data_IF_621442433258
#
_entry.id   IF_621442433258
#
_cell.length_a   1.000
_cell.length_b   1.000
_cell.length_c   1.000
_cell.angle_alpha   90.00
_cell.angle_beta   90.00
_cell.angle_gamma   90.00
#
_symmetry.space_group_name_H-M   'P 1'
#
loop_
_entity.id
_entity.type
_entity.pdbx_description
1 polymer ?
#
# COMPACT_ATOMS: atom_id res chain seq x y z
N UNK A 1 29.71 4.03 -20.09
CA UNK A 1 28.23 4.15 -19.34
C UNK A 1 27.41 5.12 -19.80
N UNK A 2 26.28 5.78 -20.43
CA UNK A 2 25.67 6.29 -20.52
C UNK A 2 25.43 7.07 -18.97
N UNK A 3 24.91 8.25 -18.74
CA UNK A 3 25.22 8.63 -17.25
C UNK A 3 23.30 7.77 -17.12
N UNK A 4 23.21 7.52 -15.66
CA UNK A 4 21.57 7.34 -15.52
C UNK A 4 21.04 8.49 -15.81
N UNK A 5 20.00 7.88 -16.64
CA UNK A 5 18.63 8.64 -17.32
C UNK A 5 17.69 9.27 -15.44
N UNK A 6 17.64 10.89 -15.40
CA UNK A 6 17.39 11.35 -14.42
C UNK A 6 15.90 10.38 -14.33
N UNK A 7 15.48 9.82 -12.97
CA UNK A 7 14.13 9.54 -12.08
C UNK A 7 12.90 10.34 -12.97
N UNK A 8 12.10 9.38 -13.90
CA UNK A 8 11.18 10.45 -14.18
C UNK A 8 9.75 10.05 -13.63
N UNK A 9 10.00 8.86 -12.90
CA UNK A 9 8.72 7.98 -12.06
C UNK A 9 9.16 8.43 -10.26
N UNK A 10 8.16 8.85 -9.56
CA UNK A 10 8.45 9.05 -8.06
C UNK A 10 7.20 7.86 -7.75
N UNK A 11 7.38 6.67 -6.79
CA UNK A 11 6.59 5.98 -6.63
C UNK A 11 6.89 6.22 -4.21
N UNK A 12 5.22 7.06 -4.03
CA UNK A 12 4.98 7.54 -2.94
C UNK A 12 4.36 6.44 -2.27
N UNK A 13 4.83 5.47 -1.61
CA UNK A 13 3.73 4.41 -0.66
C UNK A 13 3.33 5.01 0.34
N UNK A 14 2.14 4.49 0.85
CA UNK A 14 1.45 5.03 1.50
C UNK A 14 1.05 3.09 2.34
N UNK A 15 1.23 3.03 3.82
CA UNK A 15 1.32 1.84 4.36
C UNK A 15 0.49 2.25 6.12
N UNK A 16 0.31 1.09 6.63
CA UNK A 16 -0.52 1.30 7.83
C UNK A 16 -1.36 0.07 7.80
N UNK A 17 -1.99 0.14 9.12
CA UNK A 17 -3.66 -0.84 9.23
C UNK A 17 -4.22 -0.64 8.48
N UNK A 18 -5.44 -2.02 7.68
CA UNK A 18 -6.35 -1.82 7.47
C UNK A 18 -7.58 -0.88 8.01
N UNK A 19 -8.11 -0.35 6.88
CA UNK A 19 -9.12 0.79 7.58
C UNK A 19 -8.40 2.36 8.25
N UNK A 20 -7.40 1.95 8.15
CA UNK A 20 -6.52 3.37 8.73
C UNK A 20 -6.50 4.53 8.16
N UNK A 21 -7.07 4.75 6.95
CA UNK A 21 -7.53 5.84 5.73
C UNK A 21 -6.80 6.31 4.86
N UNK A 22 -5.30 5.35 4.38
CA UNK A 22 -4.54 5.14 3.20
C UNK A 22 -5.34 5.49 1.99
N UNK A 23 -6.07 4.78 1.09
CA UNK A 23 -6.81 5.34 0.14
C UNK A 23 -7.29 6.54 0.28
N UNK A 24 -7.91 6.42 0.86
CA UNK A 24 -8.69 8.41 1.39
C UNK A 24 -7.73 9.41 1.30
N UNK A 25 -6.16 9.35 1.83
CA UNK A 25 -5.14 9.92 1.46
C UNK A 25 -4.59 10.09 0.45
N UNK A 26 -4.20 8.66 -0.70
CA UNK A 26 -4.22 8.38 -1.71
C UNK A 26 -4.89 9.26 -2.72
N UNK A 27 -6.15 9.24 -2.38
CA UNK A 27 -7.15 9.57 -3.43
C UNK A 27 -6.69 11.60 -3.49
N UNK A 28 -6.79 11.94 -2.30
CA UNK A 28 -6.48 13.36 -1.92
C UNK A 28 -5.04 13.88 -2.32
N UNK A 29 -4.06 13.05 -1.89
CA UNK A 29 -2.48 13.48 -2.87
C UNK A 29 -3.00 13.54 -4.38
N UNK A 30 -3.06 12.36 -4.58
CA UNK A 30 -3.80 12.27 -6.33
C UNK A 30 -4.22 14.03 -6.95
N UNK A 31 -5.22 14.06 -5.97
CA UNK A 31 -6.03 15.29 -6.75
C UNK A 31 -5.73 16.56 -6.26
N UNK A 32 -4.80 16.91 -5.52
CA UNK A 32 -3.72 18.22 -5.15
C UNK A 32 -2.89 17.92 -6.66
N UNK A 33 -2.44 16.91 -6.70
CA UNK A 33 -0.96 16.63 -7.78
C UNK A 33 -1.59 16.77 -9.09
N UNK A 34 -3.18 16.12 -9.49
CA UNK A 34 -3.16 15.81 -10.89
C UNK A 34 -4.18 16.87 -11.33
N UNK A 35 -4.45 17.78 -10.80
CA UNK A 35 -4.99 19.10 -10.94
C UNK A 35 -4.26 20.59 -11.15
N UNK A 36 -2.84 20.35 -11.02
CA UNK A 36 -2.03 21.29 -10.95
C UNK A 36 -1.76 21.86 -12.22
N UNK A 37 -2.80 21.54 -13.39
CA UNK A 37 -2.94 22.40 -14.92
C UNK A 37 -3.89 24.12 -14.27
N UNK A 38 -2.89 25.13 -15.23
CA UNK A 38 -4.26 26.00 -15.26
C UNK A 38 -5.57 25.55 -15.78
N UNK A 39 -6.60 26.63 -15.45
CA UNK A 39 -8.13 27.18 -16.47
C UNK A 39 -7.93 27.03 -17.91
N UNK A 40 -6.91 27.25 -18.17
CA UNK A 40 -7.06 27.25 -19.71
C UNK A 40 -6.28 25.65 -20.43
N UNK A 41 -6.99 25.76 -21.78
CA UNK A 41 -6.68 23.92 -22.50
C UNK A 41 -5.24 24.52 -22.51
N UNK A 42 -4.62 23.62 -21.78
CA UNK A 42 -3.10 23.47 -21.32
C UNK A 42 -2.79 21.84 -20.85
N UNK A 43 -1.84 21.14 -21.53
CA UNK A 43 -1.35 19.81 -21.12
C UNK A 43 -0.47 20.30 -19.72
N UNK A 44 -0.56 19.23 -19.16
CA UNK A 44 0.41 18.98 -17.60
C UNK A 44 1.30 18.50 -17.93
N UNK A 45 2.76 18.84 -17.56
CA UNK A 45 3.87 17.62 -17.62
C UNK A 45 3.95 16.81 -16.78
N UNK A 46 2.68 16.52 -16.11
CA UNK A 46 2.67 15.73 -14.69
C UNK A 46 1.74 14.52 -14.44
N UNK A 47 2.02 13.29 -14.69
CA UNK A 47 0.68 12.49 -14.69
C UNK A 47 1.09 11.71 -13.11
N UNK A 48 -0.21 11.79 -12.93
CA UNK A 48 -0.24 11.01 -11.24
C UNK A 48 -1.89 9.97 -11.62
N UNK A 49 -1.11 8.93 -10.73
CA UNK A 49 -2.70 7.73 -10.71
C UNK A 49 -2.29 7.00 -9.19
N UNK A 50 -3.32 5.94 -9.08
CA UNK A 50 -3.05 5.50 -7.92
C UNK A 50 -2.62 4.15 -7.60
N UNK A 51 -2.08 3.12 -6.99
CA UNK A 51 -1.82 1.64 -7.24
C UNK A 51 -2.54 1.29 -6.38
N UNK A 52 -3.10 0.42 -6.02
CA UNK A 52 -3.89 -0.42 -4.80
C UNK A 52 -3.27 -1.76 -4.60
N UNK A 53 -2.59 -2.11 -3.35
CA UNK A 53 -2.04 -3.68 -3.22
C UNK A 53 -3.13 -4.42 -3.29
N UNK A 54 -4.79 -3.96 -3.13
CA UNK A 54 -5.82 -5.05 -2.96
C UNK A 54 -5.93 -5.62 -4.31
N UNK A 55 -5.10 -4.73 -5.73
CA UNK A 55 -5.20 -5.62 -6.61
C UNK A 55 -3.90 -6.87 -7.47
N UNK A 56 -3.51 -6.74 -6.16
CA UNK A 56 -2.81 -7.74 -6.39
C UNK A 56 -3.30 -9.12 -5.58
N UNK A 57 -4.42 -9.11 -4.60
CA UNK A 57 -4.79 -10.35 -3.69
C UNK A 57 -4.60 -11.16 -5.50
N UNK A 58 -4.56 -13.03 -4.79
CA UNK A 58 -5.04 -13.88 -5.03
C UNK A 58 -6.33 -14.25 -5.20
N UNK A 59 -7.23 -15.23 -6.31
CA UNK A 59 -8.86 -15.29 -6.57
C UNK A 59 -8.98 -15.62 -5.49
N UNK A 60 -10.35 -15.29 -4.79
CA UNK A 60 -11.17 -16.08 -3.80
C UNK A 60 -10.75 -17.53 -3.25
N UNK A 61 -10.88 -18.35 -4.51
CA UNK A 61 -10.38 -19.74 -4.13
C UNK A 61 -8.54 -20.12 -3.99
N UNK A 62 -7.36 -19.26 -3.96
CA UNK A 62 -6.97 -19.23 -3.84
C UNK A 62 -6.11 -18.48 -2.43
N UNK A 63 -6.74 -17.87 -1.35
CA UNK A 63 -6.92 -17.11 -0.46
C UNK A 63 -6.51 -18.18 0.65
N UNK A 64 -5.16 -18.18 1.52
CA UNK A 64 -5.16 -18.93 2.23
C UNK A 64 -6.12 -19.01 3.40
N UNK A 65 -6.09 -20.98 3.10
CA UNK A 65 -6.93 -21.10 4.61
C UNK A 65 -6.61 -21.60 5.92
N UNK A 66 -6.98 -20.98 6.97
CA UNK A 66 -6.19 -21.08 8.20
C UNK A 66 -7.36 -21.72 9.05
N UNK A 67 -6.55 -22.46 10.28
CA UNK A 67 -7.91 -22.99 11.35
C UNK A 67 -8.71 -21.94 12.05
N UNK A 68 -10.31 -21.84 12.20
CA UNK A 68 -10.52 -20.69 12.42
C UNK A 68 -10.50 -20.64 13.82
N UNK A 69 -9.85 -19.28 14.30
CA UNK A 69 -9.66 -19.20 15.73
C UNK A 69 -10.19 -19.43 17.09
N UNK A 70 -11.53 -19.03 16.91
CA UNK A 70 -12.36 -19.92 17.54
C UNK A 70 -12.93 -21.05 17.77
N UNK A 71 -13.09 -21.77 16.60
CA UNK A 71 -13.63 -22.90 16.50
C UNK A 71 -12.09 -23.91 15.16
N UNK A 72 -11.43 -24.39 16.29
CA UNK A 72 -9.92 -25.10 15.35
C UNK A 72 -10.38 -26.31 13.98
N UNK A 73 -11.78 -26.55 14.68
CA UNK A 73 -12.59 -27.62 13.69
C UNK A 73 -12.94 -27.48 12.27
N UNK A 74 -13.00 -25.80 12.27
CA UNK A 74 -13.54 -25.15 10.89
C UNK A 74 -12.42 -24.55 10.27
N UNK A 75 -12.16 -24.08 8.91
CA UNK A 75 -11.24 -23.35 7.98
C UNK A 75 -11.84 -22.27 8.17
N UNK A 76 -11.06 -20.92 7.81
CA UNK A 76 -11.66 -19.42 7.88
C UNK A 76 -10.13 -18.91 6.66
N UNK A 77 -10.58 -18.16 5.97
CA UNK A 77 -9.85 -17.53 4.62
C UNK A 77 -9.35 -16.35 5.18
N UNK A 78 -7.61 -16.39 5.39
CA UNK A 78 -7.18 -15.40 5.64
C UNK A 78 -6.66 -14.03 4.57
N UNK A 79 -7.12 -13.50 4.47
CA UNK A 79 -7.02 -12.39 3.50
C UNK A 79 -6.18 -11.24 4.15
N UNK A 80 -6.29 -11.01 5.38
CA UNK A 80 -4.61 -9.92 5.59
C UNK A 80 -3.36 -10.62 5.81
N UNK A 81 -2.97 -11.55 5.31
CA UNK A 81 -1.39 -11.81 5.21
C UNK A 81 -0.58 -11.35 3.61
N UNK A 82 0.94 -11.34 3.53
CA UNK A 82 1.68 -11.97 2.99
C UNK A 82 1.19 -12.66 1.63
N UNK A 83 0.83 -13.84 1.87
CA UNK A 83 0.31 -14.66 1.70
C UNK A 83 -0.98 -14.82 0.41
N UNK A 84 -1.78 -14.20 0.55
CA UNK A 84 -2.53 -13.71 0.24
C UNK A 84 -2.59 -12.50 -1.29
N UNK A 85 -1.23 -12.45 -0.80
CA UNK A 85 -0.67 -11.28 -2.35
C UNK A 85 -0.21 -12.32 -3.08
N UNK A 86 -0.39 -11.72 -4.62
CA UNK A 86 0.84 -12.08 -5.58
C UNK A 86 2.01 -11.18 -5.59
N UNK A 87 2.79 -11.02 -4.83
CA UNK A 87 4.35 -10.72 -4.60
C UNK A 87 4.93 -10.28 -5.46
N UNK A 88 5.54 -11.45 -6.42
CA UNK A 88 5.89 -11.45 -7.72
C UNK A 88 5.35 -10.45 -8.23
N UNK A 89 4.09 -10.85 -8.96
CA UNK A 89 3.17 -9.71 -9.84
C UNK A 89 3.67 -8.16 -9.42
N UNK A 90 2.80 -7.84 -8.00
CA UNK A 90 2.99 -6.44 -7.54
C UNK A 90 4.75 -6.16 -7.63
N UNK A 91 5.84 -7.13 -7.60
CA UNK A 91 6.94 -6.39 -7.77
C UNK A 91 7.23 -6.35 -9.01
N UNK A 92 6.95 -6.95 -10.08
CA UNK A 92 6.97 -6.61 -11.46
C UNK A 92 6.37 -5.61 -11.80
N UNK A 93 5.12 -5.29 -11.41
CA UNK A 93 4.18 -4.58 -11.83
C UNK A 93 4.75 -2.99 -11.61
N UNK A 94 5.50 -3.21 -10.08
CA UNK A 94 6.18 -1.37 -9.58
C UNK A 94 7.45 -1.70 -10.60
N UNK A 95 8.51 -2.67 -11.10
CA UNK A 95 9.57 -2.26 -12.02
C UNK A 95 9.04 -1.86 -12.84
N UNK A 96 7.79 -1.93 -13.80
CA UNK A 96 7.49 -1.51 -15.29
C UNK A 96 7.04 -0.02 -14.65
N UNK A 97 6.44 -0.05 -13.68
CA UNK A 97 6.13 1.51 -13.56
C UNK A 97 6.90 2.23 -13.49
N UNK A 98 8.14 2.30 -12.99
CA UNK A 98 9.38 2.14 -12.83
C UNK A 98 9.56 3.31 -13.65
N UNK A 99 9.72 2.34 -14.88
CA UNK A 99 10.42 2.43 -16.48
C UNK A 99 9.53 3.05 -17.39
N UNK A 100 8.07 2.83 -17.13
CA UNK A 100 7.58 3.32 -17.94
C UNK A 100 6.80 4.55 -17.86
N UNK A 101 6.56 4.66 -16.61
CA UNK A 101 5.79 5.33 -16.03
C UNK A 101 4.45 5.85 -15.91
N UNK A 102 3.89 4.61 -16.36
CA UNK A 102 2.58 3.77 -16.20
C UNK A 102 1.94 2.60 -16.30
N UNK A 103 0.76 2.09 -15.82
CA UNK A 103 0.03 0.78 -15.63
C UNK A 103 0.70 -0.30 -16.35
N UNK A 104 1.44 -1.25 -16.07
CA UNK A 104 1.22 -2.46 -17.11
C UNK A 104 -0.07 -2.71 -17.77
N UNK A 105 -0.30 -3.14 -18.98
CA UNK A 105 -2.03 -3.29 -19.21
C UNK A 105 -2.89 -4.76 -18.62
N UNK A 106 -1.90 -5.34 -18.07
CA UNK A 106 -2.54 -6.50 -17.72
C UNK A 106 -3.08 -5.94 -16.14
N UNK A 107 -2.99 -4.53 -15.59
CA UNK A 107 -3.30 -4.16 -14.61
C UNK A 107 -4.46 -3.59 -14.54
N UNK A 108 -5.33 -3.67 -14.18
CA UNK A 108 -6.72 -3.31 -14.07
C UNK A 108 -7.26 -2.84 -12.38
N UNK A 109 -7.47 -1.80 -11.65
CA UNK A 109 -8.01 -1.64 -10.04
C UNK A 109 -9.36 -1.83 -10.01
N UNK A 110 -9.46 -3.27 -9.38
CA UNK A 110 -10.85 -3.18 -8.85
C UNK A 110 -11.17 -2.40 -7.36
N UNK A 111 -9.90 -1.85 -7.09
CA UNK A 111 -10.09 -0.88 -5.92
C UNK A 111 -11.16 0.08 -5.67
N UNK A 112 -11.42 0.89 -7.11
CA UNK A 112 -12.10 1.86 -7.13
C UNK A 112 -13.26 1.41 -8.00
N UNK A 113 -13.92 0.01 -7.99
CA UNK A 113 -15.48 -0.23 -7.34
C UNK A 113 -15.83 -0.65 -6.53
N UNK A 114 -15.15 0.02 -5.51
CA UNK A 114 -15.52 0.07 -3.83
C UNK A 114 -16.22 1.78 -3.33
N UNK A 115 -17.23 1.40 -2.50
CA UNK A 115 -17.86 2.81 -2.22
C UNK A 115 -16.61 4.02 -1.67
N UNK A 116 -16.88 5.14 -2.46
CA UNK A 116 -16.42 6.08 -2.02
C UNK A 116 -16.78 7.21 -0.59
N UNK A 117 -16.10 6.57 0.25
CA UNK A 117 -16.28 7.70 1.40
C UNK A 117 -16.61 8.82 1.73
N UNK A 118 -16.56 9.50 2.21
CA UNK A 118 -16.14 11.31 2.14
C UNK A 118 -14.69 11.54 2.93
N UNK A 119 -14.03 12.25 2.45
CA UNK A 119 -12.30 11.81 3.44
C UNK A 119 -12.70 12.98 4.52
N UNK A 120 -13.94 14.02 5.05
CA UNK A 120 -13.32 14.67 6.26
C UNK A 120 -12.83 16.37 6.04
N UNK A 121 -12.36 15.67 5.06
CA UNK A 121 -11.17 17.30 4.16
C UNK A 121 -12.37 18.46 3.47
N UNK A 122 -12.15 19.41 3.90
CA UNK A 122 -13.15 20.63 2.89
C UNK A 122 -11.88 21.06 1.52
N UNK A 123 -12.99 21.29 0.54
CA UNK A 123 -12.63 21.60 -0.69
C UNK A 123 -11.52 23.04 -0.53
N UNK A 124 -11.86 24.04 0.78
CA UNK A 124 -10.66 24.83 0.83
C UNK A 124 -9.36 24.44 1.50
N UNK A 125 -9.36 23.38 2.20
CA UNK A 125 -7.92 22.60 2.77
C UNK A 125 -7.46 22.26 1.36
N UNK A 126 -8.04 21.25 0.19
CA UNK A 126 -7.63 20.82 -0.97
C UNK A 126 -7.00 21.97 -1.88
N UNK A 127 -7.37 23.26 -1.72
CA UNK A 127 -7.70 24.05 -2.61
C UNK A 127 -6.32 24.94 -2.16
N UNK A 128 -6.36 24.90 -0.90
CA UNK A 128 -4.64 25.63 -0.41
C UNK A 128 -3.76 24.80 -0.47
N UNK A 129 -3.63 23.44 -0.41
CA UNK A 129 -2.65 22.56 -0.46
C UNK A 129 -2.31 22.58 -1.83
N UNK A 130 -3.57 22.76 -2.79
CA UNK A 130 -2.86 22.71 -4.21
C UNK A 130 -1.99 23.98 -4.66
N UNK A 131 -2.25 25.08 -4.20
CA UNK A 131 -1.23 26.26 -4.34
C UNK A 131 -0.07 26.08 -3.94
N UNK A 132 -0.10 25.61 -2.22
CA UNK A 132 1.45 25.59 -1.73
C UNK A 132 2.43 24.37 -3.11
N UNK A 133 1.46 23.14 -3.11
CA UNK A 133 2.62 22.58 -4.14
C UNK A 133 2.56 23.77 -5.86
N UNK A 134 1.37 24.22 -5.83
CA UNK A 134 1.79 24.73 -7.20
C UNK A 134 3.07 25.93 -7.26
N UNK A 135 3.14 26.60 -6.21
CA UNK A 135 4.38 27.72 -5.67
C UNK A 135 5.90 27.02 -5.55
N UNK A 136 5.71 25.89 -4.88
CA UNK A 136 6.59 24.88 -4.51
C UNK A 136 7.95 24.02 -5.82
N UNK A 137 6.78 23.79 -6.65
CA UNK A 137 7.34 22.83 -7.68
C UNK A 137 6.84 23.29 -9.30
N UNK A 138 7.37 24.60 -9.66
CA UNK A 138 6.32 25.71 -10.67
C UNK A 138 7.03 24.51 -11.98
N UNK A 139 8.20 23.90 -12.15
CA UNK A 139 8.59 22.91 -12.90
C UNK A 139 7.79 22.21 -13.66
N UNK A 140 6.88 21.08 -12.54
CA UNK A 140 5.88 20.20 -12.78
C UNK A 140 5.11 20.78 -13.54
N UNK A 141 4.86 21.82 -13.90
CA UNK A 141 3.05 22.70 -14.38
C UNK A 141 3.48 23.67 -15.80
N UNK A 142 4.78 23.72 -15.90
CA UNK A 142 5.30 24.99 -16.80
C UNK A 142 5.70 24.05 -17.92
N UNK A 143 4.75 24.81 -18.83
CA UNK A 143 4.76 23.92 -20.61
C UNK A 143 6.34 24.19 -20.87
N UNK A 144 6.90 22.90 -21.14
CA UNK A 144 8.19 22.81 -22.04
C UNK A 144 8.51 23.52 -23.42
N UNK A 145 7.00 23.37 -24.34
CA UNK A 145 7.06 23.51 -25.97
C UNK A 145 7.80 25.17 -26.03
N UNK A 146 8.48 26.11 -24.99
CA UNK A 146 8.91 27.03 -25.63
C UNK A 146 10.46 26.59 -26.23
N UNK A 147 10.71 25.50 -26.64
CA UNK A 147 12.40 25.13 -26.49
C UNK A 147 13.05 23.90 -27.44
N UNK A 148 11.62 22.84 -28.37
CA UNK A 148 12.34 21.79 -29.01
C UNK A 148 11.50 21.75 -30.27
N UNK A 149 12.63 22.28 -31.45
CA UNK A 149 12.68 22.14 -32.60
C UNK A 149 12.98 20.39 -33.18
N UNK A 150 12.54 19.46 -32.23
CA UNK A 150 13.27 18.73 -31.86
C UNK A 150 11.91 17.38 -32.29
N UNK A 151 12.17 17.01 -33.67
CA UNK A 151 10.83 16.23 -33.88
C UNK A 151 11.42 14.45 -32.94
N UNK A 152 10.98 14.12 -31.76
CA UNK A 152 11.52 12.61 -31.87
C UNK A 152 9.98 12.45 -30.85
N UNK A 153 9.42 11.61 -31.37
CA UNK A 153 7.86 11.22 -31.12
C UNK A 153 7.65 9.94 -30.00
N UNK A 154 7.95 10.37 -28.46
CA UNK A 154 8.16 9.46 -27.36
C UNK A 154 8.21 10.27 -26.37
N UNK A 155 7.31 10.94 -25.15
CA UNK A 155 6.91 11.21 -24.28
C UNK A 155 8.07 11.89 -23.56
N UNK A 156 9.13 12.72 -24.24
CA UNK A 156 10.25 13.29 -23.75
C UNK A 156 9.72 14.11 -22.79
N UNK A 157 9.52 13.85 -21.54
CA UNK A 157 9.37 15.15 -20.59
C UNK A 157 8.01 15.14 -19.66
N UNK A 158 7.46 14.40 -19.57
CA UNK A 158 6.47 13.81 -18.34
C UNK A 158 6.78 13.22 -17.92
N UNK A 159 6.80 13.78 -16.60
CA UNK A 159 6.83 13.41 -14.91
C UNK A 159 5.40 12.75 -14.55
N UNK A 160 5.85 12.10 -13.58
CA UNK A 160 5.01 10.54 -12.71
C UNK A 160 4.81 10.69 -11.55
N UNK A 161 4.24 10.74 -10.95
CA UNK A 161 3.52 10.73 -9.19
C UNK A 161 3.09 9.63 -8.94
N UNK A 162 3.44 8.66 -8.31
CA UNK A 162 2.63 7.62 -8.58
C UNK A 162 1.96 7.03 -6.49
N UNK A 163 1.12 7.16 -6.41
CA UNK A 163 0.91 6.65 -5.25
C UNK A 163 0.39 5.08 -4.85
N UNK A 164 1.22 4.94 -4.36
CA UNK A 164 1.02 3.22 -3.81
C UNK A 164 0.49 2.90 -2.65
N UNK A 165 -0.47 2.40 -2.38
CA UNK A 165 -1.35 2.40 -0.81
C UNK A 165 -1.67 0.55 -0.66
N UNK A 166 -1.24 0.13 0.35
CA UNK A 166 -1.61 -1.15 1.15
C UNK A 166 -1.54 -1.30 2.70
N UNK A 167 -1.74 -2.18 3.08
CA UNK A 167 -1.26 -2.69 4.51
C UNK A 167 -0.48 -3.04 4.68
N UNK A 168 0.07 -4.09 4.03
CA UNK A 168 1.66 -4.50 4.22
C UNK A 168 2.60 -4.13 2.55
N UNK A 169 3.13 -2.99 2.91
CA UNK A 169 4.22 -2.91 1.90
C UNK A 169 5.78 -2.72 2.47
N UNK A 170 6.10 -2.40 4.01
CA UNK A 170 6.89 -2.46 4.16
C UNK A 170 7.82 -3.47 4.96
N UNK A 171 9.62 -3.58 4.74
CA UNK A 171 9.85 -4.45 5.24
C UNK A 171 10.93 -4.07 6.31
N UNK A 172 11.06 -4.90 7.27
CA UNK A 172 12.27 -4.50 8.11
C UNK A 172 14.06 -3.57 7.64
N UNK A 173 14.42 -3.29 8.35
CA UNK A 173 15.42 -2.69 7.91
C UNK A 173 16.89 -3.94 7.37
N UNK A 174 17.28 -3.23 6.15
CA UNK A 174 17.83 -4.56 5.72
C UNK A 174 18.76 -5.67 6.86
N UNK A 175 19.68 -4.96 7.81
CA UNK A 175 20.27 -5.62 8.82
C UNK A 175 19.94 -6.95 9.43
N UNK A 176 18.32 -6.17 9.94
CA UNK A 176 17.49 -6.83 10.64
C UNK A 176 16.93 -8.06 9.70
N UNK A 177 16.33 -7.60 8.59
CA UNK A 177 15.75 -9.27 7.86
C UNK A 177 16.37 -9.04 6.23
N UNK A 178 17.34 -9.42 5.71
CA UNK A 178 17.56 -8.82 4.34
C UNK A 178 16.70 -9.48 3.64
N UNK A 179 16.61 -10.76 3.83
CA UNK A 179 15.41 -11.43 2.89
C UNK A 179 14.08 -11.83 3.23
N UNK A 180 13.89 -10.48 3.68
CA UNK A 180 12.47 -10.36 3.39
C UNK A 180 11.05 -10.52 2.59
N UNK A 181 9.87 -11.01 2.83
CA UNK A 181 9.19 -10.75 1.13
C UNK A 181 8.93 -9.90 0.55
N UNK A 182 8.92 -8.69 1.63
CA UNK A 182 8.41 -7.39 0.61
C UNK A 182 9.92 -6.51 0.53
N UNK A 183 11.18 -7.21 0.96
CA UNK A 183 12.28 -6.71 0.30
C UNK A 183 12.06 -5.65 -1.29
N UNK A 184 12.06 -6.65 -1.95
CA UNK A 184 11.85 -5.95 -3.51
C UNK A 184 10.98 -5.57 -3.64
N UNK A 185 9.84 -5.09 -3.15
CA UNK A 185 8.85 -4.29 -3.02
C UNK A 185 9.10 -2.89 -2.50
N UNK A 186 9.48 -2.75 -1.54
CA UNK A 186 10.07 -1.78 -0.89
C UNK A 186 11.29 -1.01 -1.29
N UNK A 187 12.03 -1.80 -2.00
CA UNK A 187 13.43 -1.02 -2.96
C UNK A 187 12.71 -0.34 -4.15
N UNK A 188 11.43 -0.48 -4.24
CA UNK A 188 11.28 -0.13 -5.72
C UNK A 188 10.43 1.68 -5.21
N UNK A 189 10.44 2.10 -3.91
CA UNK A 189 9.41 2.99 -3.39
C UNK A 189 10.44 3.82 -2.98
N UNK A 190 10.35 5.24 -3.60
CA UNK A 190 10.97 6.24 -3.27
C UNK A 190 10.72 7.40 -1.84
N UNK A 191 8.80 7.52 -1.50
CA UNK A 191 8.94 7.85 -0.07
C UNK A 191 7.82 7.00 0.59
N UNK A 192 8.53 6.82 1.63
CA UNK A 192 7.83 5.58 2.64
C UNK A 192 7.11 6.60 3.97
N UNK A 193 5.18 6.58 3.25
CA UNK A 193 5.20 7.24 4.56
C UNK A 193 3.70 6.00 5.21
N UNK A 194 3.84 5.97 6.85
CA UNK A 194 2.81 5.07 7.50
C UNK A 194 2.24 6.13 8.24
N UNK A 195 0.86 5.74 8.04
CA UNK A 195 -0.05 5.85 8.57
C UNK A 195 -0.73 4.88 9.70
N UNK A 196 -0.27 5.32 10.80
CA UNK A 196 -0.52 4.38 12.41
C UNK A 196 -2.58 4.61 12.67
N UNK A 197 -3.00 3.80 13.09
CA UNK A 197 -4.42 4.02 13.85
C UNK A 197 -4.74 2.97 14.82
N UNK A 198 -5.55 3.64 15.80
CA UNK A 198 -5.80 2.93 17.00
C UNK A 198 -6.79 1.78 16.37
N UNK A 199 -6.17 0.83 17.39
CA UNK A 199 -7.20 -0.62 17.39
C UNK A 199 -8.85 0.23 16.92
N UNK A 200 -9.32 0.20 18.12
CA UNK A 200 -10.57 0.69 18.22
C UNK A 200 -11.24 1.09 17.11
N UNK A 201 -10.76 2.02 16.50
CA UNK A 201 -10.73 3.18 15.36
C UNK A 201 -11.21 2.04 14.22
N UNK A 202 -9.95 1.32 14.01
CA UNK A 202 -9.72 0.48 13.03
C UNK A 202 -10.72 -0.70 12.76
N UNK A 203 -10.69 -1.13 14.05
CA UNK A 203 -12.15 -2.16 14.41
C UNK A 203 -13.51 -1.28 13.73
N UNK A 204 -13.85 -0.60 14.81
CA UNK A 204 -14.96 -0.39 14.26
C UNK A 204 -15.12 0.26 12.55
N UNK A 205 -14.46 0.85 11.87
CA UNK A 205 -14.26 1.45 10.62
C UNK A 205 -14.69 0.06 10.07
N UNK A 206 -13.73 -0.95 10.40
CA UNK A 206 -13.66 -2.40 9.42
C UNK A 206 -15.19 -3.33 9.33
N UNK A 207 -15.80 -3.61 11.20
CA UNK A 207 -16.62 -3.82 11.08
C UNK A 207 -18.20 -3.08 10.65
N UNK A 208 -17.77 -1.81 10.14
CA UNK A 208 -18.44 -0.68 10.22
C UNK A 208 -18.93 -1.45 8.17
N UNK A 209 -18.16 -1.73 7.38
CA UNK A 209 -18.03 -2.03 6.04
C UNK A 209 -19.31 -2.87 5.73
N UNK A 210 -19.94 -2.43 4.35
CA UNK A 210 -20.73 -3.32 4.00
C UNK A 210 -19.92 -4.87 3.10
N UNK A 211 -19.12 -4.85 2.67
CA UNK A 211 -18.09 -5.67 2.27
C UNK A 211 -17.05 -5.21 1.57
N UNK A 212 -16.52 -6.20 0.82
CA UNK A 212 -15.40 -5.78 -0.28
C UNK A 212 -15.63 -6.49 -2.00
N UNK A 213 -14.73 -5.55 -2.34
CA UNK A 213 -15.37 -6.29 -4.24
C UNK A 213 -13.69 -6.88 -4.33
N UNK A 214 -14.00 -8.32 -4.49
CA UNK A 214 -13.20 -9.31 -4.86
C UNK A 214 -13.28 -10.33 -5.97
N UNK A 215 -12.51 -11.38 -6.52
CA UNK A 215 -12.62 -11.72 -7.82
C UNK A 215 -11.79 -13.47 -7.67
N UNK A 216 -12.92 -14.10 -8.46
CA UNK A 216 -12.97 -15.67 -8.40
C UNK A 216 -14.30 -16.43 -7.65
N UNK A 217 -13.88 -17.76 -8.16
CA UNK A 217 -15.26 -18.53 -7.92
C UNK A 217 -14.50 -18.54 -5.62
N UNK A 218 -16.21 -18.76 -5.42
CA UNK A 218 -15.43 -19.17 -3.58
C UNK A 218 -14.85 -20.30 -3.51
N UNK A 219 -14.17 -20.95 -2.40
CA UNK A 219 -13.27 -21.47 -2.44
C UNK A 219 -14.63 -22.79 -2.22
N UNK A 220 -14.30 -24.07 -2.93
CA UNK A 220 -14.70 -25.52 -3.42
C UNK A 220 -15.04 -25.87 -1.45
N UNK A 221 -16.09 -26.19 -0.97
CA UNK A 221 -16.01 -26.95 0.67
C UNK A 221 -15.77 -28.34 0.01
N UNK A 222 -14.04 -28.75 0.60
CA UNK A 222 -14.18 -30.70 0.85
C UNK A 222 -15.37 -30.90 1.53
N UNK A 223 -16.32 -31.39 1.54
CA UNK A 223 -16.94 -32.68 2.21
C UNK A 223 -16.12 -33.40 2.68
N UNK A 224 -15.73 -33.79 3.52
CA UNK A 224 -14.61 -35.10 3.99
C UNK A 224 -14.88 -36.02 3.17
N UNK A 225 -13.81 -36.69 3.21
CA UNK A 225 -13.55 -37.83 2.37
C UNK A 225 -12.20 -37.56 3.76
N UNK A 226 -12.03 -39.42 4.34
CA UNK A 226 -11.05 -40.10 5.06
C UNK A 226 -9.46 -39.80 4.73
N UNK A 227 -8.41 -39.46 5.28
CA UNK A 227 -7.33 -39.99 5.83
C UNK A 227 -6.51 -40.02 4.33
N UNK A 228 -5.21 -38.99 4.72
CA UNK A 228 -4.06 -39.30 4.69
C UNK A 228 -3.18 -37.92 5.16
N UNK A 229 -2.65 -38.34 6.50
CA UNK A 229 -2.08 -37.87 7.07
C UNK A 229 -0.06 -37.49 6.41
N UNK A 230 -0.39 -36.57 5.60
CA UNK A 230 0.63 -35.39 4.96
C UNK A 230 1.39 -34.68 5.59
N UNK A 231 2.50 -34.27 6.94
CA UNK A 231 2.95 -32.86 7.35
C UNK A 231 3.01 -32.17 6.00
N UNK A 232 2.61 -31.08 6.02
CA UNK A 232 3.05 -29.72 5.69
C UNK A 232 3.96 -28.55 6.17
N UNK A 233 5.50 -29.08 6.07
CA UNK A 233 5.98 -27.98 6.41
C UNK A 233 5.82 -26.66 5.85
N UNK A 234 5.54 -25.34 6.55
CA UNK A 234 5.87 -24.02 6.27
C UNK A 234 7.28 -23.67 5.25
N UNK A 235 7.44 -24.16 3.91
CA UNK A 235 8.39 -23.73 3.17
C UNK A 235 7.53 -23.14 2.55
N UNK A 236 8.09 -21.35 2.76
CA UNK A 236 8.36 -20.35 1.75
C UNK A 236 8.47 -20.67 0.38
N UNK A 237 7.89 -20.27 -0.82
CA UNK A 237 8.29 -20.60 -2.12
C UNK A 237 9.55 -20.46 -2.61
N UNK A 238 10.43 -21.12 -2.72
CA UNK A 238 12.08 -20.84 -3.47
C UNK A 238 12.12 -20.27 -4.26
N UNK A 239 13.25 -19.18 -4.59
CA UNK A 239 13.47 -17.83 -4.96
C UNK A 239 13.57 -18.55 -6.75
N UNK A 240 13.12 -18.58 -7.49
CA UNK A 240 12.74 -19.24 -8.61
C UNK A 240 11.99 -17.95 -9.58
N UNK A 241 12.46 -17.52 -10.90
CA UNK A 241 12.20 -16.17 -10.97
C UNK A 241 10.97 -16.45 -12.10
N UNK A 242 9.75 -16.65 -11.05
CA UNK A 242 8.22 -16.64 -11.82
C UNK A 242 8.20 -15.34 -13.13
N UNK A 243 8.46 -15.77 -14.39
CA UNK A 243 8.71 -14.94 -15.44
C UNK A 243 6.92 -14.30 -15.55
N UNK A 244 7.06 -12.76 -15.00
CA UNK A 244 5.62 -12.19 -15.21
C UNK A 244 5.41 -11.79 -16.25
N UNK A 245 4.36 -12.23 -16.96
CA UNK A 245 3.93 -11.20 -18.32
C UNK A 245 2.97 -9.99 -18.08
N UNK A 246 3.65 -9.13 -18.12
CA UNK A 246 2.40 -8.05 -17.82
C UNK A 246 1.76 -7.32 -19.38
N UNK A 247 2.09 -7.75 -20.32
CA UNK A 247 1.43 -7.36 -21.61
C UNK A 247 0.14 -8.39 -22.20
N UNK A 248 0.00 -9.70 -20.97
CA UNK A 248 -1.52 -9.86 -21.09
C UNK A 248 -2.94 -9.59 -21.07
N UNK A 249 -3.67 -9.55 -21.56
CA UNK A 249 -4.95 -9.16 -21.60
C UNK A 249 -4.95 -9.96 -20.10
N UNK A 250 -6.15 -8.75 -19.20
CA UNK A 250 -6.21 -9.25 -17.57
C UNK A 250 -7.10 -10.53 -17.36
N UNK A 251 -6.42 -11.49 -17.41
CA UNK A 251 -7.07 -13.31 -17.71
C UNK A 251 -7.61 -13.63 -15.84
N UNK A 252 -7.88 -12.26 -15.45
CA UNK A 252 -8.41 -12.65 -13.63
C UNK A 252 -10.05 -13.03 -13.76
N UNK A 253 -10.18 -14.04 -12.72
CA UNK A 253 -11.68 -14.55 -12.78
C UNK A 253 -12.66 -13.06 -12.76
N UNK A 254 -13.48 -13.61 -12.97
CA UNK A 254 -15.12 -12.34 -12.78
C UNK A 254 -15.53 -11.80 -11.61
N UNK A 255 -15.79 -10.73 -11.16
CA UNK A 255 -15.30 -10.34 -10.01
C UNK A 255 -16.59 -11.09 -9.19
N UNK A 256 -16.53 -11.12 -7.46
CA UNK A 256 -17.07 -11.38 -6.28
C UNK A 256 -16.89 -10.58 -5.12
N UNK A 257 -17.89 -10.73 -4.41
CA UNK A 257 -17.99 -10.19 -3.16
C UNK A 257 -17.76 -10.82 -1.77
N UNK A 258 -16.98 -10.02 -1.03
CA UNK A 258 -16.35 -10.92 0.66
C UNK A 258 -17.24 -10.00 1.58
N UNK A 259 -17.69 -10.80 2.71
CA UNK A 259 -17.99 -9.76 3.92
C UNK A 259 -16.99 -10.34 5.07
N UNK A 260 -16.79 -9.63 5.99
CA UNK A 260 -15.92 -10.25 7.15
C UNK A 260 -17.17 -10.66 7.93
N UNK A 261 -16.40 -12.04 8.44
CA UNK A 261 -17.51 -12.73 9.09
C UNK A 261 -17.52 -12.19 10.77
N UNK A 262 -18.34 -12.33 11.41
CA UNK A 262 -18.18 -11.96 12.97
C UNK A 262 -17.03 -12.11 13.43
N UNK A 263 -16.26 -11.21 13.97
CA UNK A 263 -15.16 -11.14 15.08
C UNK A 263 -14.00 -11.55 14.49
N UNK A 264 -14.12 -11.07 12.73
CA UNK A 264 -12.44 -11.35 12.23
C UNK A 264 -11.99 -10.71 12.60
N UNK A 265 -12.18 -9.01 13.09
CA UNK A 265 -10.76 -8.04 13.38
C UNK A 265 -10.29 -8.47 14.60
N UNK A 266 -10.92 -8.93 15.55
CA UNK A 266 -9.89 -9.62 16.64
C UNK A 266 -9.47 -10.53 16.39
N UNK A 267 -9.88 -11.52 15.46
CA UNK A 267 -9.30 -13.07 15.34
C UNK A 267 -8.19 -13.19 14.55
N UNK A 268 -8.60 -12.21 13.57
CA UNK A 268 -7.35 -12.17 12.21
C UNK A 268 -6.70 -11.14 11.86
N UNK A 269 -7.24 -10.15 11.36
CA UNK A 269 -6.85 -8.63 10.88
C UNK A 269 -6.05 -7.65 11.81
N UNK A 270 -5.91 -8.19 13.18
CA UNK A 270 -5.26 -7.27 14.18
C UNK A 270 -4.19 -7.74 14.85
N UNK A 271 -4.25 -9.17 14.92
CA UNK A 271 -3.00 -10.34 15.34
C UNK A 271 -2.28 -10.16 13.94
N UNK A 272 -2.89 -10.55 12.82
CA UNK A 272 -1.59 -10.25 11.26
C UNK A 272 -1.02 -8.99 10.99
N UNK A 273 -1.93 -7.82 11.47
CA UNK A 273 -1.11 -6.95 11.34
C UNK A 273 0.00 -6.47 12.77
N UNK A 274 -0.06 -7.03 13.38
CA UNK A 274 0.56 -6.82 15.03
C UNK A 274 1.97 -7.86 14.59
N UNK A 275 1.60 -9.13 14.44
CA UNK A 275 2.70 -9.65 14.26
C UNK A 275 3.54 -9.24 12.88
N UNK A 276 3.36 -8.82 11.76
CA UNK A 276 3.76 -8.60 10.12
C UNK A 276 4.76 -7.04 10.18
N UNK A 277 4.17 -6.19 11.36
CA UNK A 277 4.90 -5.07 11.73
C UNK A 277 5.38 -5.35 13.33
N UNK A 278 5.44 -6.27 13.84
CA UNK A 278 6.36 -6.55 14.72
C UNK A 278 7.74 -5.85 15.02
N UNK A 279 8.38 -5.43 13.98
CA UNK A 279 9.67 -5.07 13.66
C UNK A 279 9.29 -3.50 13.85
N UNK A 280 8.47 -2.69 13.97
CA UNK A 280 8.28 -1.50 13.50
C UNK A 280 7.42 -1.19 15.01
N UNK A 281 6.65 -1.87 15.00
CA UNK A 281 5.54 -1.49 16.25
C UNK A 281 6.45 -1.61 17.68
N UNK A 282 6.14 -0.99 18.67
CA UNK A 282 6.54 -1.06 19.85
C UNK A 282 5.60 -1.17 21.08
N UNK A 283 5.86 -1.69 22.15
CA UNK A 283 5.21 -1.90 23.36
C UNK A 283 5.03 -0.73 23.98
N UNK A 284 3.59 -0.73 24.60
CA UNK A 284 3.11 0.43 25.38
C UNK A 284 4.07 0.50 26.71
N UNK A 285 4.19 1.38 26.87
CA UNK A 285 4.81 1.64 28.49
C UNK A 285 6.07 1.15 28.81
N UNK A 286 6.89 0.40 28.02
CA UNK A 286 8.25 0.07 28.14
C UNK A 286 8.91 -0.15 26.77
N UNK A 287 10.20 1.16 27.18
CA UNK A 287 11.19 1.28 25.93
C UNK A 287 12.63 1.04 26.13
N UNK A 288 12.68 0.06 27.12
CA UNK A 288 14.28 -0.86 27.13
C UNK A 288 14.63 -2.01 26.86
N UNK A 289 13.32 -3.12 26.95
CA UNK A 289 13.62 -4.35 26.39
C UNK A 289 13.23 -4.80 24.88
N UNK A 290 14.15 -5.60 24.83
CA UNK A 290 13.86 -6.25 23.15
C UNK A 290 12.98 -7.89 23.47
N UNK A 291 12.94 -8.22 24.46
CA UNK A 291 12.42 -9.52 24.67
C UNK A 291 10.90 -10.21 24.43
N UNK A 292 10.08 -8.73 24.26
CA UNK A 292 9.40 -9.10 23.37
C UNK A 292 8.96 -9.48 22.12
N UNK A 293 10.50 -9.15 21.06
CA UNK A 293 10.69 -9.03 20.00
C UNK A 293 9.82 -11.23 19.57
N UNK A 294 10.12 -11.83 20.57
CA UNK A 294 10.38 -13.33 20.73
C UNK A 294 8.53 -13.59 21.06
N UNK A 295 7.94 -12.87 21.46
CA UNK A 295 6.55 -13.16 21.98
C UNK A 295 5.88 -13.89 21.17
N UNK A 296 4.96 -14.67 21.24
CA UNK A 296 3.46 -15.65 20.51
C UNK A 296 2.78 -13.81 20.40
N UNK A 297 1.65 -14.31 19.31
CA UNK A 297 0.92 -13.50 18.59
C UNK A 297 0.31 -12.26 19.53
N UNK A 298 -0.45 -13.31 20.74
CA UNK A 298 -1.19 -13.06 21.71
C UNK A 298 -0.40 -11.71 22.73
N UNK A 299 0.29 -12.10 23.33
CA UNK A 299 0.86 -11.32 24.06
C UNK A 299 1.31 -10.35 22.78
N UNK A 300 1.94 -10.03 21.71
CA UNK A 300 2.50 -9.00 20.85
C UNK A 300 1.44 -8.19 20.77
N UNK A 301 -0.03 -8.49 20.55
CA UNK A 301 -1.06 -8.05 20.93
C UNK A 301 -1.34 -7.39 22.22
N UNK A 302 -1.06 -7.74 23.29
CA UNK A 302 -1.44 -7.35 23.92
C UNK A 302 -0.44 -6.29 24.83
N UNK A 303 1.27 -6.37 24.49
CA UNK A 303 1.82 -5.18 24.59
C UNK A 303 1.80 -4.11 23.45
N UNK A 304 1.60 -4.50 22.52
CA UNK A 304 1.03 -3.10 21.45
C UNK A 304 -0.10 -2.09 21.63
N UNK A 305 -1.32 -2.68 22.32
CA UNK A 305 -1.82 -2.44 22.78
C UNK A 305 -2.96 -1.39 21.63
N UNK A 306 -2.77 -0.08 21.42
CA UNK A 306 -3.89 0.72 20.33
C UNK A 306 -2.70 0.67 19.18
N UNK A 307 -1.40 0.08 18.87
CA UNK A 307 -0.63 -0.36 17.96
C UNK A 307 -0.13 1.35 17.07
N UNK A 308 -0.03 1.97 17.83
CA UNK A 308 0.63 3.28 17.79
C UNK A 308 1.59 4.25 18.19
N UNK A 309 2.66 3.13 18.51
CA UNK A 309 3.95 2.82 18.95
C UNK A 309 4.99 2.74 17.92
N UNK A 310 4.96 3.71 17.32
CA UNK A 310 6.20 3.27 16.40
C UNK A 310 7.91 3.45 16.69
N UNK A 311 8.87 3.09 16.43
CA UNK A 311 9.80 3.10 16.12
C UNK A 311 9.97 4.48 14.87
N UNK A 312 10.74 5.09 14.98
CA UNK A 312 11.30 5.85 14.00
C UNK A 312 12.64 5.89 13.25
N UNK A 313 13.35 5.08 13.80
CA UNK A 313 14.60 4.78 13.07
C UNK A 313 15.11 3.30 11.68
N UNK A 314 13.16 3.22 11.49
CA UNK A 314 13.41 2.01 10.81
C UNK A 314 13.47 2.29 9.36
N UNK A 315 13.64 3.72 8.74
CA UNK A 315 13.45 3.93 7.14
C UNK A 315 12.14 4.24 6.86
N UNK A 316 11.43 4.77 7.90
CA UNK A 316 9.61 5.31 7.28
C UNK A 316 9.34 6.18 8.31
N UNK A 317 8.86 7.27 7.11
CA UNK A 317 8.38 8.29 7.82
C UNK A 317 6.96 8.09 8.34
N UNK A 318 6.39 8.39 9.85
CA UNK A 318 5.17 7.74 10.70
C UNK A 318 4.42 9.19 10.76
N UNK A 319 3.18 9.39 10.08
CA UNK A 319 2.23 10.02 10.04
C UNK A 319 2.03 10.29 11.75
N UNK A 320 2.16 12.13 11.91
CA UNK A 320 2.08 12.42 13.30
C UNK A 320 0.48 12.24 14.25
N UNK A 321 0.82 12.85 15.36
CA UNK A 321 -0.31 12.22 16.34
C UNK A 321 -0.94 11.18 16.33
N UNK A 322 -0.27 9.92 17.10
CA UNK A 322 -0.44 8.42 17.20
C UNK A 322 -1.54 8.08 16.77
N UNK A 323 -2.47 8.17 15.28
CA UNK A 323 -3.12 7.98 14.65
C UNK A 323 -4.95 8.78 15.53
N UNK A 324 -4.58 9.77 15.82
CA UNK A 324 -5.76 10.61 16.58
C UNK A 324 -5.48 11.90 15.46
N UNK A 325 -4.45 12.60 14.67
CA UNK A 325 -4.63 13.24 13.96
C UNK A 325 -5.72 13.66 12.72
N UNK A 326 -5.96 14.28 12.65
CA UNK A 326 -7.59 14.65 11.48
C UNK A 326 -6.34 14.10 9.99
N UNK A 327 -7.68 13.58 9.36
CA UNK A 327 -6.90 13.72 7.86
C UNK A 327 -6.59 15.11 7.22
N UNK A 328 -6.96 16.19 8.02
CA UNK A 328 -6.66 17.56 7.44
C UNK A 328 -5.40 17.35 7.67
N UNK A 329 -4.78 17.22 8.53
CA UNK A 329 -4.13 17.14 9.30
C UNK A 329 -2.42 16.19 8.61
N UNK A 330 -2.52 14.99 8.68
CA UNK A 330 -2.19 14.12 7.89
C UNK A 330 -1.87 14.18 6.45
N UNK A 331 -3.08 14.98 5.35
CA UNK A 331 -2.96 15.38 4.23
C UNK A 331 -1.61 16.40 4.17
N UNK A 332 -2.03 17.44 5.32
CA UNK A 332 -0.84 18.48 5.04
C UNK A 332 0.48 17.86 5.44
N UNK A 333 0.81 17.33 6.28
CA UNK A 333 2.08 16.51 6.82
C UNK A 333 2.52 15.48 5.60
N UNK A 334 1.42 14.60 5.17
CA UNK A 334 1.83 13.94 3.81
C UNK A 334 2.02 14.82 2.39
N UNK A 335 1.70 16.05 2.32
CA UNK A 335 1.50 17.11 1.23
C UNK A 335 3.22 17.55 1.46
N UNK A 336 3.78 17.79 2.29
CA UNK A 336 4.86 18.43 3.12
C UNK A 336 5.99 17.53 2.90
N UNK A 337 5.91 16.11 3.29
CA UNK A 337 7.37 15.07 2.71
C UNK A 337 7.06 14.91 1.38
N UNK A 338 6.26 14.66 0.51
CA UNK A 338 6.32 14.39 -0.61
C UNK A 338 7.22 15.74 -1.62
N UNK A 339 6.24 17.05 -0.91
CA UNK A 339 7.49 18.21 -1.56
C UNK A 339 9.25 18.65 -1.06
N UNK A 340 9.40 17.76 0.14
CA UNK A 340 10.45 17.69 0.76
C UNK A 340 11.77 16.61 -0.09
N UNK A 341 10.82 15.50 -0.53
CA UNK A 341 11.61 14.58 -1.31
C UNK A 341 11.61 14.53 -3.00
N UNK A 342 10.61 15.54 -3.83
CA UNK A 342 10.80 16.64 -4.71
C UNK A 342 12.14 17.52 -4.49
N UNK A 343 11.99 17.99 -3.30
CA UNK A 343 13.23 19.16 -3.32
C UNK A 343 14.27 18.40 -3.40
N UNK A 344 15.00 17.49 -2.71
CA UNK A 344 16.26 16.63 -2.30
C UNK A 344 16.34 16.25 -3.79
N UNK A 345 15.66 15.72 -4.32
CA UNK A 345 15.86 15.00 -5.22
C UNK A 345 15.99 15.73 -6.66
N UNK A 346 15.71 16.97 -6.81
CA UNK A 346 15.87 18.07 -7.82
C UNK A 346 16.84 18.68 -7.75
N UNK A 347 17.55 19.16 -6.62
CA UNK A 347 18.73 19.85 -5.53
C UNK A 347 19.85 19.15 -5.70
N UNK A 348 19.76 17.88 -6.13
CA UNK A 348 20.81 17.09 -6.63
C UNK A 348 20.91 17.20 -8.39
#
# INVERSE_FOLDING_TARGET
MPPPQKQKTTIIAISGPSSSGKTTLARLLQRIFSKLTPQTNTTSNLRTFIVHEDDFYHPDDKIPLIPHPRNPTTSIQNWDTLSALDIPFLSAALSYIHSHGHLPPRLRSKEDLNDVTESGVSEEVVSRMREVVRERVPGYFLDTKANSNSSSGDGEGVRTIVFLEGFLLFAPPREEDPDHGLREVQEKMDVRLFLPARYDNVKERREGRSGYVTIGPAPVQQQGGEGESGGAGTELPQRGSVEVDLEKEDDRPPQNFWTDPPGYVDDIVWPNYVQDHAWLLLPEGDEGSTEWRSADTQELVRLVGQGVNLRMDAGVTVAPGQGEASMTDILEWAVEEVLKHIAETEGQ
#
